data_IF_084902563262
#
_entry.id   IF_084902563262
#
_cell.length_a   1.000
_cell.length_b   1.000
_cell.length_c   1.000
_cell.angle_alpha   90.00
_cell.angle_beta   90.00
_cell.angle_gamma   90.00
#
_symmetry.space_group_name_H-M   'P 1'
#
loop_
_entity.id
_entity.type
_entity.pdbx_description
1 polymer ?
#
# COMPACT_ATOMS: atom_id res chain seq x y z
N UNK A 1 1.12 -22.44 -15.46
CA UNK A 1 1.57 -21.67 -14.18
C UNK A 1 1.15 -21.47 -13.09
N UNK A 2 1.55 -22.45 -11.48
CA UNK A 2 0.75 -22.21 -10.76
C UNK A 2 0.63 -20.99 -9.98
N UNK A 3 -0.75 -21.07 -9.14
CA UNK A 3 -1.04 -19.72 -8.25
C UNK A 3 0.35 -19.40 -7.46
N UNK A 4 -0.03 -17.80 -7.34
CA UNK A 4 1.00 -17.26 -6.53
C UNK A 4 0.09 -16.76 -5.10
N UNK A 5 1.14 -16.87 -4.12
CA UNK A 5 0.53 -16.34 -2.92
C UNK A 5 0.73 -15.24 -3.01
N UNK A 6 0.12 -14.38 -2.19
CA UNK A 6 0.25 -12.67 -2.20
C UNK A 6 1.38 -12.46 -0.63
N UNK A 7 2.21 -11.61 -1.18
CA UNK A 7 3.37 -11.58 -0.55
C UNK A 7 3.56 -11.55 0.41
N UNK A 8 2.21 -10.48 1.16
CA UNK A 8 2.15 -9.54 2.26
C UNK A 8 1.20 -10.84 3.38
N UNK A 9 0.57 -11.29 2.92
CA UNK A 9 -0.40 -12.62 3.33
C UNK A 9 0.49 -13.82 3.66
N UNK A 10 1.64 -13.81 2.95
CA UNK A 10 2.95 -14.92 3.25
C UNK A 10 2.99 -15.17 4.73
N UNK A 11 4.02 -13.32 4.54
CA UNK A 11 4.47 -12.76 5.34
C UNK A 11 4.42 -12.00 6.90
N UNK A 12 2.75 -12.57 7.38
CA UNK A 12 1.60 -11.94 8.21
C UNK A 12 2.47 -12.77 9.46
N UNK A 13 2.87 -12.56 10.53
CA UNK A 13 2.95 -12.98 12.10
C UNK A 13 4.57 -12.86 12.12
N UNK A 14 5.17 -12.87 10.75
CA UNK A 14 6.78 -13.12 11.18
C UNK A 14 7.55 -11.46 10.74
N UNK A 15 6.92 -11.03 9.48
CA UNK A 15 7.78 -9.77 9.03
C UNK A 15 7.03 -8.82 9.17
N UNK A 16 5.68 -8.97 8.78
CA UNK A 16 4.23 -8.24 8.35
C UNK A 16 3.81 -8.27 9.67
N UNK A 17 3.03 -7.14 10.17
CA UNK A 17 1.58 -7.00 10.70
C UNK A 17 -0.03 -7.18 10.49
N UNK A 18 -0.65 -7.23 11.22
CA UNK A 18 -1.83 -7.00 11.00
C UNK A 18 -2.81 -5.37 10.50
N UNK A 19 -2.84 -5.12 9.65
CA UNK A 19 -3.18 -3.94 9.49
C UNK A 19 -4.60 -3.57 10.36
N UNK A 20 -5.54 -4.31 10.72
CA UNK A 20 -6.38 -4.24 11.63
C UNK A 20 -6.35 -5.07 13.32
N UNK A 21 -6.01 -4.04 13.88
CA UNK A 21 -5.95 -4.66 15.17
C UNK A 21 -6.88 -4.48 16.34
N UNK A 22 -7.41 -5.77 16.61
CA UNK A 22 -8.54 -6.00 17.90
C UNK A 22 -9.12 -7.52 17.69
N UNK A 23 -9.90 -7.17 18.76
CA UNK A 23 -10.82 -8.70 19.84
C UNK A 23 -11.86 -8.69 19.06
N UNK A 24 -12.68 -9.62 18.82
CA UNK A 24 -14.04 -9.60 18.25
C UNK A 24 -14.53 -10.88 18.58
N UNK A 25 -15.48 -11.22 19.73
CA UNK A 25 -16.24 -12.68 19.82
C UNK A 25 -17.27 -13.03 18.83
N UNK A 26 -18.10 -12.17 18.54
CA UNK A 26 -19.69 -12.36 18.02
C UNK A 26 -20.00 -11.31 16.66
N UNK A 27 -19.24 -10.57 16.94
CA UNK A 27 -19.35 -9.14 15.87
C UNK A 27 -18.11 -8.72 14.82
N UNK A 28 -17.46 -9.80 14.67
CA UNK A 28 -16.33 -9.52 13.60
C UNK A 28 -16.95 -8.99 12.30
N UNK A 29 -17.72 -10.06 11.93
CA UNK A 29 -18.58 -9.36 10.22
C UNK A 29 -18.97 -7.76 10.28
N UNK A 30 -19.27 -7.29 11.22
CA UNK A 30 -19.75 -5.73 10.91
C UNK A 30 -18.43 -5.33 11.38
N UNK A 31 -17.80 -5.42 12.23
CA UNK A 31 -16.26 -4.63 12.30
C UNK A 31 -15.60 -4.79 10.65
N UNK A 32 -15.36 -5.95 10.57
CA UNK A 32 -14.95 -6.12 9.12
C UNK A 32 -15.84 -5.26 8.18
N UNK A 33 -16.85 -5.23 7.82
CA UNK A 33 -17.47 -4.12 7.18
C UNK A 33 -17.40 -2.90 7.72
N UNK A 34 -17.15 -2.48 8.39
CA UNK A 34 -17.26 -1.12 9.01
C UNK A 34 -15.12 -0.65 8.58
N UNK A 35 -14.47 -1.34 8.94
CA UNK A 35 -13.15 -1.16 8.79
C UNK A 35 -13.20 -0.82 7.00
N UNK A 36 -13.56 -2.01 6.18
CA UNK A 36 -13.76 -1.77 5.10
C UNK A 36 -14.13 -0.38 4.30
N UNK A 37 -15.39 -0.03 4.95
CA UNK A 37 -16.19 1.52 4.61
C UNK A 37 -15.03 2.32 4.96
N UNK A 38 -14.46 2.35 6.10
CA UNK A 38 -13.30 3.42 6.46
C UNK A 38 -11.98 3.70 5.40
N UNK A 39 -11.48 2.54 5.10
CA UNK A 39 -10.54 2.70 4.51
C UNK A 39 -10.61 2.97 2.91
N UNK A 40 -12.18 2.75 2.14
CA UNK A 40 -12.61 2.86 1.39
C UNK A 40 -12.83 4.44 1.08
N UNK A 41 -13.45 4.73 2.38
CA UNK A 41 -13.72 6.26 2.06
C UNK A 41 -12.37 7.15 2.38
N UNK A 42 -11.51 6.63 3.09
CA UNK A 42 -10.00 7.52 3.42
C UNK A 42 -9.29 7.70 2.10
N UNK A 43 -9.67 6.50 0.99
CA UNK A 43 -8.91 6.56 -0.46
C UNK A 43 -9.53 7.39 -1.02
N UNK A 44 -11.11 7.69 -1.21
CA UNK A 44 -11.66 8.31 -2.04
C UNK A 44 -11.55 9.66 -1.87
N UNK A 45 -11.47 9.99 -0.47
CA UNK A 45 -12.00 11.73 0.38
C UNK A 45 -10.05 12.14 -0.01
N UNK A 46 -9.49 11.43 0.12
CA UNK A 46 -7.52 11.44 0.70
C UNK A 46 -7.24 11.27 -0.78
N UNK A 47 -7.38 11.42 -1.95
CA UNK A 47 -6.80 10.81 -2.86
C UNK A 47 -5.50 11.37 -3.33
N UNK A 48 -6.00 12.81 -3.28
CA UNK A 48 -4.33 13.50 -3.81
C UNK A 48 -3.09 13.32 -2.59
N UNK A 49 -3.66 13.17 -1.32
CA UNK A 49 -2.72 12.91 -0.47
C UNK A 49 -1.74 11.92 -0.16
N UNK A 50 -1.50 10.77 -1.48
CA UNK A 50 -0.28 9.69 -1.03
C UNK A 50 -0.73 8.92 0.01
N UNK A 51 -1.53 7.97 -0.38
CA UNK A 51 -2.09 7.21 1.49
C UNK A 51 -1.15 6.14 0.85
N UNK A 52 -0.38 5.45 1.13
CA UNK A 52 0.00 4.19 1.46
C UNK A 52 -0.49 3.13 2.02
N UNK A 53 -1.21 2.90 3.38
CA UNK A 53 -1.48 2.35 3.69
C UNK A 53 -2.58 2.96 4.96
N UNK A 54 -3.40 1.91 5.46
CA UNK A 54 -4.51 2.55 6.97
C UNK A 54 -4.88 1.47 7.88
N UNK A 55 -4.07 1.93 8.82
CA UNK A 55 -3.95 0.92 10.25
C UNK A 55 -5.09 1.25 10.85
N UNK A 56 -5.86 0.47 11.58
CA UNK A 56 -7.22 0.44 12.33
C UNK A 56 -6.92 -0.02 13.48
N UNK A 57 -6.66 0.35 14.91
CA UNK A 57 -7.06 -0.13 16.07
C UNK A 57 -8.28 0.21 16.57
N UNK A 58 -8.41 -1.17 17.57
CA UNK A 58 -10.27 -0.60 18.18
C UNK A 58 -9.55 -1.49 19.71
N UNK A 59 -10.17 -0.20 20.59
CA UNK A 59 -10.46 -0.33 21.95
C UNK A 59 -12.21 -0.02 22.05
N UNK A 60 -12.19 -0.62 23.48
CA UNK A 60 -13.91 -0.52 23.81
C UNK A 60 -14.26 0.96 23.53
N UNK A 61 -14.99 1.29 22.93
CA UNK A 61 -15.49 2.57 22.49
C UNK A 61 -14.96 3.20 21.53
N UNK A 62 -13.34 3.56 21.56
CA UNK A 62 -12.45 4.10 20.42
C UNK A 62 -12.26 3.12 19.49
N UNK A 63 -12.20 3.94 18.61
CA UNK A 63 -11.91 3.65 16.57
C UNK A 63 -10.15 4.49 16.88
N UNK A 64 -9.12 4.14 16.58
CA UNK A 64 -7.77 4.86 16.62
C UNK A 64 -7.56 4.29 14.92
N UNK A 65 -7.64 5.14 13.63
CA UNK A 65 -7.20 5.54 12.78
C UNK A 65 -5.79 6.16 12.28
N UNK A 66 -4.79 5.21 11.98
CA UNK A 66 -3.38 5.51 11.82
C UNK A 66 -3.12 5.12 10.29
N UNK A 67 -2.73 6.64 9.72
CA UNK A 67 -2.83 6.98 7.82
C UNK A 67 -1.79 7.66 7.46
N UNK A 68 -1.31 6.03 7.16
CA UNK A 68 0.44 6.63 6.38
C UNK A 68 0.58 6.99 5.11
N UNK A 69 1.19 8.51 4.88
CA UNK A 69 0.79 8.87 3.67
C UNK A 69 2.79 9.32 3.44
N UNK A 70 2.52 9.85 2.02
CA UNK A 70 3.70 10.16 1.42
C UNK A 70 3.56 12.10 1.53
N UNK A 71 2.17 12.50 1.75
CA UNK A 71 2.24 13.97 1.91
C UNK A 71 1.06 14.23 3.03
N UNK A 72 1.42 14.02 4.41
CA UNK A 72 1.25 14.50 6.02
C UNK A 72 0.20 16.02 5.92
N UNK A 73 0.82 17.09 5.28
CA UNK A 73 0.55 18.59 5.14
C UNK A 73 -1.12 18.43 4.69
N UNK A 74 -1.05 17.43 3.24
CA UNK A 74 -2.44 17.52 2.76
C UNK A 74 -3.51 16.85 3.49
N UNK A 75 -2.91 16.27 4.26
CA UNK A 75 -3.91 15.59 5.34
C UNK A 75 -4.52 16.17 6.57
N UNK A 76 -3.38 16.77 6.94
CA UNK A 76 -3.47 17.70 8.09
C UNK A 76 -4.53 19.08 7.44
N UNK A 77 -3.97 19.48 6.79
CA UNK A 77 -4.64 20.93 5.84
C UNK A 77 -4.13 22.14 7.26
N UNK A 78 -4.98 23.12 6.28
CA UNK A 78 -4.34 24.34 7.01
C UNK A 78 -4.81 24.00 8.99
N UNK A 79 -3.54 24.47 9.79
CA UNK A 79 -3.75 24.17 11.27
C UNK A 79 -4.38 22.98 12.01
N UNK A 80 -4.66 22.07 11.13
CA UNK A 80 -5.41 20.88 11.25
C UNK A 80 -7.21 20.78 11.51
N UNK A 81 -7.64 21.77 10.32
CA UNK A 81 -8.60 21.59 9.48
C UNK A 81 -9.39 20.51 9.27
N UNK A 82 -9.01 20.42 8.32
CA UNK A 82 -8.90 18.91 7.26
C UNK A 82 -8.89 17.28 8.41
N UNK A 83 -8.64 17.62 9.20
CA UNK A 83 -8.13 15.98 10.16
C UNK A 83 -9.37 15.89 11.29
N UNK A 84 -9.90 16.69 11.58
CA UNK A 84 -10.98 17.47 12.49
C UNK A 84 -11.95 17.07 11.63
N UNK A 85 -12.33 17.67 10.35
CA UNK A 85 -13.39 17.45 9.76
C UNK A 85 -13.55 15.88 9.32
N UNK A 86 -12.32 15.41 8.90
CA UNK A 86 -12.22 13.90 8.66
C UNK A 86 -12.63 12.67 9.90
N UNK A 87 -12.07 13.02 11.27
CA UNK A 87 -12.82 12.87 11.99
C UNK A 87 -14.18 12.60 12.69
N UNK A 88 -15.01 13.97 12.47
CA UNK A 88 -16.53 13.75 12.64
C UNK A 88 -16.59 13.22 11.42
N UNK A 89 -16.69 13.63 10.27
CA UNK A 89 -17.19 12.32 8.96
C UNK A 89 -16.82 10.93 9.52
N UNK A 90 -15.68 10.49 10.02
CA UNK A 90 -15.70 8.89 10.47
C UNK A 90 -16.29 8.87 11.75
N UNK A 91 -16.43 9.58 12.55
CA UNK A 91 -17.39 9.23 14.10
C UNK A 91 -18.66 9.22 13.09
N UNK A 92 -19.75 9.78 12.60
CA UNK A 92 -20.89 10.20 11.86
C UNK A 92 -20.72 8.36 10.91
N UNK A 93 -19.42 7.83 10.11
CA UNK A 93 -19.63 6.79 9.63
C UNK A 93 -20.12 5.68 10.88
N UNK A 94 -19.45 5.59 11.69
CA UNK A 94 -19.15 4.66 12.60
C UNK A 94 -20.32 4.93 13.75
N UNK A 95 -20.12 6.15 13.82
CA UNK A 95 -21.19 6.35 15.58
C UNK A 95 -20.30 5.74 16.65
N UNK A 96 -18.91 6.36 16.89
CA UNK A 96 -18.27 5.38 17.52
C UNK A 96 -17.10 6.81 17.78
N UNK A 97 -16.86 6.61 19.17
CA UNK A 97 -15.30 7.80 18.87
C UNK A 97 -14.01 7.29 17.93
N UNK A 98 -13.50 8.25 17.37
CA UNK A 98 -12.89 7.90 16.12
C UNK A 98 -11.40 9.37 16.40
N UNK A 99 -10.12 8.48 16.37
CA UNK A 99 -9.16 9.18 16.75
C UNK A 99 -8.00 9.04 15.18
N UNK A 100 -7.49 10.06 14.99
CA UNK A 100 -6.96 10.16 13.52
C UNK A 100 -5.29 10.16 13.69
N UNK A 101 -4.41 9.33 13.51
CA UNK A 101 -3.33 9.35 13.59
C UNK A 101 -2.30 9.74 12.53
N UNK A 102 -1.84 10.80 11.78
CA UNK A 102 -1.16 10.93 10.75
C UNK A 102 0.82 10.68 11.04
N UNK A 103 1.23 9.85 10.12
CA UNK A 103 2.32 9.35 9.96
C UNK A 103 3.32 9.33 8.32
N UNK A 104 4.12 10.06 8.61
CA UNK A 104 5.02 10.81 7.32
C UNK A 104 5.59 9.77 6.67
N UNK A 105 5.17 9.25 5.18
CA UNK A 105 6.50 8.28 4.87
C UNK A 105 7.38 9.11 4.37
N UNK A 106 8.61 8.90 4.49
CA UNK A 106 9.94 9.55 4.74
C UNK A 106 10.33 9.10 3.05
N UNK A 107 10.40 8.36 2.91
CA UNK A 107 10.96 7.57 1.71
C UNK A 107 10.10 6.96 0.93
N UNK A 108 8.68 7.48 0.04
CA UNK A 108 7.76 7.19 -0.78
C UNK A 108 8.20 6.02 -1.88
N UNK A 109 9.50 6.48 -2.29
CA UNK A 109 9.78 5.13 -3.38
C UNK A 109 10.21 4.28 -3.12
N UNK A 110 10.25 3.65 -2.17
CA UNK A 110 10.57 2.61 -1.58
C UNK A 110 8.88 2.05 -0.66
N UNK A 111 7.85 2.59 -1.16
CA UNK A 111 7.12 1.98 -0.84
C UNK A 111 5.58 1.48 -2.07
N UNK A 112 5.42 0.50 -1.85
CA UNK A 112 4.93 -0.23 -3.13
C UNK A 112 3.51 0.05 -3.72
N UNK A 113 2.55 0.68 -2.57
CA UNK A 113 0.97 1.55 -3.01
C UNK A 113 1.58 2.96 -3.81
N UNK A 114 2.57 3.66 -3.07
CA UNK A 114 2.51 5.15 -3.68
C UNK A 114 3.67 5.10 -4.84
N UNK A 115 4.36 3.90 -5.44
CA UNK A 115 4.44 3.83 -6.42
C UNK A 115 4.14 3.47 -7.72
N UNK A 116 3.22 2.44 -7.04
CA UNK A 116 1.85 1.92 -7.66
C UNK A 116 1.06 2.77 -7.86
N UNK A 117 0.50 3.82 -7.37
CA UNK A 117 -0.02 4.86 -7.49
C UNK A 117 0.22 6.04 -8.56
N UNK A 118 1.52 5.89 -8.84
CA UNK A 118 2.35 7.25 -9.42
C UNK A 118 1.93 6.47 -10.98
N UNK A 119 2.93 5.73 -11.12
CA UNK A 119 2.70 4.68 -11.95
C UNK A 119 1.38 4.79 -12.64
N UNK A 120 0.51 4.40 -12.38
CA UNK A 120 -0.72 4.28 -12.51
C UNK A 120 -1.11 5.92 -13.05
N UNK A 121 -1.20 6.48 -12.57
CA UNK A 121 -1.32 7.88 -12.73
C UNK A 121 -0.25 8.56 -13.94
N UNK A 122 0.83 8.45 -13.95
CA UNK A 122 1.23 8.19 -15.23
C UNK A 122 0.75 7.46 -16.49
N UNK A 123 0.40 6.64 -16.10
CA UNK A 123 -0.74 6.14 -17.39
C UNK A 123 -2.18 6.82 -17.45
N UNK A 124 -2.63 7.31 -17.10
CA UNK A 124 -3.74 8.11 -17.13
C UNK A 124 -3.73 8.85 -17.66
N UNK A 125 -2.35 9.99 -17.73
CA UNK A 125 -1.93 10.72 -18.44
C UNK A 125 -1.31 10.48 -19.77
N UNK A 126 -1.48 9.00 -20.10
CA UNK A 126 -1.05 8.87 -21.52
C UNK A 126 0.25 8.85 -21.81
N UNK A 127 1.18 8.91 -20.35
CA UNK A 127 2.73 8.82 -20.97
C UNK A 127 3.02 7.46 -21.00
N UNK A 128 4.44 7.39 -21.84
CA UNK A 128 4.59 5.81 -22.25
C UNK A 128 5.14 5.30 -21.20
N UNK A 129 3.84 3.43 -21.02
CA UNK A 129 4.05 2.85 -20.00
C UNK A 129 5.02 1.85 -19.64
N UNK A 130 6.85 2.19 -21.04
CA UNK A 130 7.79 2.05 -20.37
C UNK A 130 8.63 2.51 -19.45
N UNK A 131 8.52 4.56 -20.52
CA UNK A 131 9.27 5.37 -19.83
C UNK A 131 8.75 5.34 -18.11
N UNK A 132 7.56 4.98 -17.67
CA UNK A 132 6.88 5.30 -16.02
C UNK A 132 7.71 4.27 -15.33
N UNK A 133 7.56 3.03 -15.58
CA UNK A 133 7.90 1.42 -15.30
C UNK A 133 10.06 2.26 -15.21
N UNK A 134 9.99 2.35 -15.68
CA UNK A 134 12.09 2.37 -15.79
C UNK A 134 12.08 3.64 -15.35
N UNK A 135 11.12 4.75 -14.66
CA UNK A 135 12.09 5.89 -14.43
C UNK A 135 11.21 5.38 -12.52
N UNK A 136 10.61 4.74 -12.33
CA UNK A 136 10.05 4.03 -11.10
C UNK A 136 10.76 3.05 -10.46
N UNK A 137 11.38 2.05 -11.79
CA UNK A 137 12.37 1.12 -10.97
C UNK A 137 14.04 1.66 -10.38
N UNK A 138 14.63 2.94 -11.70
CA UNK A 138 15.48 3.42 -11.02
C UNK A 138 15.35 4.67 -10.12
N UNK A 139 13.80 5.32 -9.90
CA UNK A 139 14.17 5.61 -8.82
C UNK A 139 13.95 5.17 -7.20
N UNK A 140 13.63 3.57 -7.39
CA UNK A 140 13.13 2.87 -6.48
C UNK A 140 14.74 2.50 -5.97
N UNK A 141 15.43 2.23 -6.75
CA UNK A 141 16.87 1.33 -6.53
C UNK A 141 18.12 2.51 -6.11
N UNK A 142 17.87 4.17 -6.83
CA UNK A 142 18.72 4.87 -6.26
C UNK A 142 18.10 5.54 -4.82
N UNK A 143 17.20 4.82 -4.55
CA UNK A 143 16.69 5.23 -2.83
C UNK A 143 16.94 4.09 -1.73
N UNK A 144 17.95 3.09 -2.51
CA UNK A 144 18.10 2.01 -1.62
C UNK A 144 17.29 0.64 -1.67
N UNK A 145 16.72 0.54 -2.38
CA UNK A 145 15.64 -0.71 -2.85
C UNK A 145 17.04 -1.91 -3.47
N UNK A 146 17.01 -3.08 -2.31
CA UNK A 146 17.85 -4.23 -2.73
C UNK A 146 17.14 -4.67 -4.08
N UNK A 147 16.19 -4.50 -4.80
CA UNK A 147 15.15 -5.29 -5.44
C UNK A 147 13.93 -4.58 -5.90
N UNK A 148 13.43 -4.46 -7.41
CA UNK A 148 12.08 -4.10 -7.54
C UNK A 148 11.84 -4.47 -9.02
N UNK A 149 10.24 -5.11 -8.47
CA UNK A 149 9.64 -5.59 -9.36
C UNK A 149 8.33 -5.03 -10.18
N UNK A 150 7.98 -4.69 -11.29
CA UNK A 150 6.88 -4.01 -11.80
C UNK A 150 6.53 -4.66 -13.06
N UNK A 151 4.99 -5.14 -12.95
CA UNK A 151 4.11 -5.54 -13.66
C UNK A 151 3.02 -4.87 -14.08
N UNK A 152 2.67 -4.16 -15.40
CA UNK A 152 1.64 -3.79 -16.02
C UNK A 152 0.95 -4.56 -17.08
N UNK A 153 -0.57 -4.68 -16.59
CA UNK A 153 -1.11 -5.38 -17.67
C UNK A 153 -2.41 -4.86 -18.38
N UNK A 154 -2.75 -4.97 -19.64
CA UNK A 154 -4.07 -4.38 -20.18
C UNK A 154 -3.78 -3.89 -21.55
N UNK A 155 -4.58 -2.82 -22.01
CA UNK A 155 -4.59 -2.60 -23.32
C UNK A 155 -3.02 -1.76 -23.39
N UNK A 156 -1.79 -1.51 -23.35
CA UNK A 156 -0.97 -1.05 -22.78
C UNK A 156 -0.79 0.02 -24.25
N UNK A 157 -0.88 1.28 -23.97
CA UNK A 157 -0.78 2.24 -24.94
C UNK A 157 -1.49 2.36 -26.31
N UNK A 158 -3.25 2.18 -25.71
CA UNK A 158 -4.12 1.75 -26.35
C UNK A 158 -4.42 0.77 -27.27
N UNK A 159 -3.50 -0.23 -27.54
CA UNK A 159 -3.29 -1.71 -28.07
C UNK A 159 -4.63 -2.26 -27.93
N UNK A 160 -5.34 -3.00 -28.93
CA UNK A 160 -6.60 -3.55 -29.10
C UNK A 160 -6.21 -4.90 -27.95
N UNK A 161 -5.35 -5.36 -28.94
CA UNK A 161 -4.74 -6.88 -27.39
C UNK A 161 -4.53 -6.65 -26.23
N UNK A 162 -4.66 -6.83 -25.16
CA UNK A 162 -4.40 -6.79 -24.17
C UNK A 162 -2.99 -7.60 -24.16
N UNK A 163 -1.83 -6.96 -22.83
CA UNK A 163 -0.43 -7.58 -22.62
C UNK A 163 -0.38 -7.68 -21.53
N UNK A 164 0.73 -7.97 -20.77
CA UNK A 164 1.77 -7.98 -19.62
C UNK A 164 3.32 -7.37 -20.38
N UNK A 165 3.62 -6.41 -19.57
CA UNK A 165 4.91 -6.06 -19.71
C UNK A 165 5.19 -6.15 -18.24
N UNK A 166 6.85 -6.38 -18.35
CA UNK A 166 7.57 -6.17 -16.99
C UNK A 166 8.55 -5.71 -16.88
N UNK A 167 9.23 -4.97 -15.82
CA UNK A 167 10.58 -4.71 -15.73
C UNK A 167 11.19 -5.40 -14.23
N UNK A 168 11.99 -5.47 -14.00
CA UNK A 168 12.80 -6.50 -12.89
C UNK A 168 14.89 -5.95 -12.56
N UNK A 169 14.68 -5.20 -11.57
CA UNK A 169 16.13 -4.63 -11.47
C UNK A 169 16.24 -5.34 -9.81
N UNK A 170 17.83 -5.73 -9.47
CA UNK A 170 18.13 -6.53 -8.30
C UNK A 170 17.47 -8.31 -8.05
N UNK A 171 17.56 -7.86 -7.04
CA UNK A 171 16.74 -9.39 -6.61
C UNK A 171 15.56 -9.46 -5.59
N UNK A 172 14.30 -10.01 -6.03
CA UNK A 172 13.00 -10.50 -5.57
C UNK A 172 12.66 -11.28 -4.76
N UNK A 173 13.37 -12.10 -4.27
CA UNK A 173 13.29 -13.14 -3.00
C UNK A 173 11.76 -13.68 -2.59
N UNK A 174 10.70 -13.78 -3.49
CA UNK A 174 9.12 -14.42 -2.98
C UNK A 174 9.10 -15.36 -2.39
N UNK A 175 10.08 -16.28 -2.05
CA UNK A 175 9.60 -17.57 -1.40
C UNK A 175 10.58 -17.57 0.21
N UNK A 176 11.12 -16.57 -0.13
CA UNK A 176 11.81 -16.03 1.48
C UNK A 176 11.22 -16.04 2.41
N UNK A 177 10.60 -16.29 3.52
CA UNK A 177 10.19 -15.92 4.64
C UNK A 177 10.49 -14.20 5.35
N UNK A 178 11.84 -14.57 5.66
CA UNK A 178 12.78 -13.27 6.41
C UNK A 178 12.90 -12.08 5.06
N UNK A 179 12.70 -12.13 4.06
CA UNK A 179 12.73 -10.98 3.44
C UNK A 179 11.38 -10.07 3.24
N UNK A 180 12.15 -8.96 3.87
CA UNK A 180 10.76 -7.78 3.78
C UNK A 180 10.52 -7.03 2.66
N UNK A 181 9.27 -7.86 1.47
CA UNK A 181 8.98 -7.49 0.64
C UNK A 181 7.19 -6.27 0.64
N UNK A 182 7.92 -5.58 0.58
CA UNK A 182 6.68 -4.68 -0.35
C UNK A 182 5.90 -4.76 -1.31
N UNK A 183 4.22 -5.09 -1.05
CA UNK A 183 3.51 -5.17 -2.50
C UNK A 183 2.26 -4.37 -2.03
N UNK A 184 2.09 -3.70 -3.78
CA UNK A 184 0.59 -3.73 -4.08
C UNK A 184 0.13 -3.50 -5.30
N UNK A 185 -1.02 -3.34 -5.44
CA UNK A 185 -1.63 -3.27 -6.99
C UNK A 185 -2.39 -2.36 -6.77
N UNK A 186 -2.34 -1.43 -8.06
CA UNK A 186 -3.04 -0.33 -8.57
C UNK A 186 -3.86 0.12 -9.74
N UNK A 187 -4.65 0.97 -10.34
CA UNK A 187 -5.33 0.57 -11.12
C UNK A 187 -5.16 1.71 -12.27
N UNK A 188 -5.02 1.91 -13.25
CA UNK A 188 -5.19 3.08 -13.86
C UNK A 188 -6.26 3.15 -15.26
N UNK A 189 -7.39 3.87 -15.03
CA UNK A 189 -8.66 4.41 -15.90
C UNK A 189 -8.22 4.46 -16.60
N UNK A 190 -8.34 4.14 -17.92
CA UNK A 190 -7.43 4.92 -19.62
C UNK A 190 -8.88 5.20 -20.26
N UNK A 191 -9.00 6.00 -21.26
CA UNK A 191 -10.08 5.87 -22.13
C UNK A 191 -10.38 4.62 -23.31
N UNK A 192 -9.38 3.07 -22.91
CA UNK A 192 -9.56 2.33 -23.69
C UNK A 192 -9.79 0.83 -22.67
N UNK A 193 -10.14 1.51 -21.49
CA UNK A 193 -9.91 0.59 -20.62
C UNK A 193 -9.30 0.41 -19.59
N UNK A 194 -9.10 -0.46 -18.57
CA UNK A 194 -8.37 0.06 -17.08
C UNK A 194 -7.02 -1.26 -17.78
N UNK A 195 -5.89 -0.51 -16.56
CA UNK A 195 -4.62 -1.22 -16.87
C UNK A 195 -4.45 -1.36 -15.34
N UNK A 196 -3.70 -2.38 -15.05
CA UNK A 196 -3.58 -3.55 -13.83
C UNK A 196 -2.08 -3.06 -13.83
N UNK A 197 -1.89 -2.42 -12.70
CA UNK A 197 0.18 -2.52 -11.96
C UNK A 197 -0.35 -2.98 -10.93
N UNK A 198 1.16 -4.02 -10.99
CA UNK A 198 1.40 -4.80 -9.61
C UNK A 198 2.74 -4.70 -9.62
N UNK A 199 3.44 -4.04 -7.97
CA UNK A 199 4.78 -3.59 -7.66
C UNK A 199 5.19 -4.82 -6.34
N UNK A 200 6.52 -4.84 -6.82
CA UNK A 200 6.86 -5.55 -5.19
C UNK A 200 8.17 -5.11 -5.28
N UNK A 201 8.33 -4.55 -4.05
CA UNK A 201 9.85 -3.47 -3.65
C UNK A 201 10.44 -4.54 -2.50
N UNK A 202 11.58 -5.31 -2.59
CA UNK A 202 12.54 -5.85 -1.55
C UNK A 202 13.53 -5.02 -0.70
N UNK A 203 13.12 -4.35 0.23
CA UNK A 203 13.60 -3.94 1.47
C UNK A 203 14.95 -4.09 2.17
N UNK A 204 15.15 -5.74 2.21
CA UNK A 204 15.85 -5.86 2.65
C UNK A 204 15.79 -7.52 3.55
N UNK A 205 16.50 -8.45 4.24
CA UNK A 205 16.28 -9.46 4.69
C UNK A 205 16.03 -8.98 6.91
N UNK A 206 15.20 -9.44 7.52
CA UNK A 206 15.08 -9.01 8.43
C UNK A 206 15.63 -9.90 9.06
N UNK A 207 16.50 -10.02 10.12
CA UNK A 207 17.16 -10.80 11.16
C UNK A 207 16.42 -11.15 12.47
N UNK A 208 15.64 -10.23 12.61
CA UNK A 208 14.67 -10.29 14.03
C UNK A 208 13.30 -10.25 13.54
N UNK A 209 11.97 -11.33 13.77
CA UNK A 209 10.86 -11.30 13.77
C UNK A 209 10.29 -10.15 15.00
N UNK A 210 8.43 -10.10 14.81
CA UNK A 210 8.19 -8.91 15.36
C UNK A 210 8.20 -9.18 17.00
N UNK A 211 8.77 -10.02 17.42
CA UNK A 211 9.24 -10.40 18.52
C UNK A 211 10.48 -10.16 19.75
N UNK A 212 11.49 -9.84 18.34
CA UNK A 212 12.54 -9.53 19.00
C UNK A 212 13.56 -10.09 19.13
N UNK A 213 12.80 -11.82 18.31
CA UNK A 213 13.62 -13.27 18.27
C UNK A 213 14.54 -13.21 17.13
N UNK A 214 15.87 -13.46 17.09
CA UNK A 214 16.64 -13.31 15.68
C UNK A 214 16.79 -14.65 15.26
N UNK A 215 16.27 -14.91 14.02
CA UNK A 215 16.59 -15.77 12.92
C UNK A 215 18.10 -16.30 13.27
N UNK A 216 17.93 -17.39 13.23
CA UNK A 216 19.77 -18.16 13.23
C UNK A 216 19.77 -18.36 11.58
N UNK A 217 20.64 -17.41 11.52
CA UNK A 217 21.21 -17.84 10.13
C UNK A 217 22.04 -18.74 9.92
N UNK A 218 21.53 -19.92 9.93
CA UNK A 218 22.41 -21.46 9.87
C UNK A 218 23.40 -21.22 8.45
N UNK A 219 24.39 -21.28 8.53
CA UNK A 219 25.80 -21.33 8.07
C UNK A 219 25.60 -22.73 7.71
#
# INVERSE_FOLDING_TARGET
MGQKTHPYGFRLGIVKQWRSRYFAKRNFPELLKEDELIRKYLKTRLSHAAIADVHIERKPGKVTVTVHTGRPGVVIGKRGAEVDKLRDELAQLTGKEVGINVEEIKRPELDAQLVGDSVAHQLTQRISFRRAMKRAVQSAMRMGAQGIKIKTAGRLGGAEIARTEGYHEGRVPLHTLRADIDYATSTAKTTFGTIGVKVWIFKGERTEDLHGRTYSTGV
#
